data_IF_384847108778
#
_entry.id   IF_384847108778
#
_cell.length_a   1.000
_cell.length_b   1.000
_cell.length_c   1.000
_cell.angle_alpha   90.00
_cell.angle_beta   90.00
_cell.angle_gamma   90.00
#
_symmetry.space_group_name_H-M   'P 1'
#
loop_
_entity.id
_entity.type
_entity.pdbx_description
1 polymer ?
#
# COMPACT_ATOMS: atom_id res chain seq x y z
N UNK A 1 48.97 -10.64 38.82
CA UNK A 1 48.28 -11.23 37.53
C UNK A 1 47.54 -11.94 37.25
N UNK A 2 46.66 -11.00 36.57
CA UNK A 2 45.27 -11.57 35.54
C UNK A 2 45.39 -13.04 34.65
N UNK A 3 47.01 -13.18 34.13
CA UNK A 3 46.71 -13.79 32.75
C UNK A 3 47.47 -14.97 32.67
N UNK A 4 47.32 -15.74 33.70
CA UNK A 4 48.50 -16.91 34.33
C UNK A 4 48.34 -18.12 33.10
N UNK A 5 48.11 -18.01 31.50
CA UNK A 5 48.56 -18.34 30.33
C UNK A 5 49.12 -17.34 29.60
N UNK A 6 48.95 -16.15 29.48
CA UNK A 6 49.28 -15.26 28.68
C UNK A 6 50.64 -14.29 29.16
N UNK A 7 51.83 -14.64 29.13
CA UNK A 7 52.46 -14.36 29.95
C UNK A 7 53.07 -12.28 28.94
N UNK A 8 52.74 -12.38 27.90
CA UNK A 8 52.48 -10.72 27.60
C UNK A 8 51.47 -9.77 28.37
N UNK A 9 50.66 -10.58 28.63
CA UNK A 9 49.63 -9.81 29.60
C UNK A 9 49.62 -10.21 30.82
N UNK A 10 49.44 -9.18 32.31
CA UNK A 10 49.49 -9.41 33.77
C UNK A 10 49.07 -8.22 34.40
N UNK A 11 47.58 -7.52 33.67
CA UNK A 11 47.04 -6.58 34.76
C UNK A 11 45.62 -6.75 33.60
N UNK A 12 44.57 -6.49 34.15
CA UNK A 12 43.23 -6.34 33.87
C UNK A 12 42.58 -5.49 34.82
N UNK A 13 42.55 -4.31 34.22
CA UNK A 13 42.38 -2.68 35.01
C UNK A 13 40.63 -2.65 35.37
N UNK A 14 39.51 -3.69 34.54
CA UNK A 14 38.30 -2.77 34.62
C UNK A 14 37.64 -4.30 34.74
N UNK A 15 38.40 -5.47 34.43
CA UNK A 15 37.86 -6.82 34.87
C UNK A 15 37.25 -7.35 33.75
N UNK A 16 37.01 -6.68 32.40
CA UNK A 16 36.70 -7.42 31.12
C UNK A 16 37.17 -8.59 30.45
N UNK A 17 38.41 -8.82 30.67
CA UNK A 17 38.86 -9.85 30.47
C UNK A 17 39.51 -9.97 29.14
N UNK A 18 40.12 -8.96 28.72
CA UNK A 18 41.27 -7.98 27.75
C UNK A 18 43.05 -7.68 28.79
N UNK A 19 43.45 -7.13 28.20
CA UNK A 19 44.97 -7.14 28.89
C UNK A 19 45.45 -5.46 28.79
N UNK A 20 45.83 -5.13 29.81
CA UNK A 20 46.77 -3.47 29.53
C UNK A 20 47.75 -3.05 28.55
N UNK A 21 48.38 -4.42 28.72
CA UNK A 21 49.50 -4.38 27.89
C UNK A 21 49.18 -4.30 26.79
N UNK A 22 49.43 -2.88 25.95
CA UNK A 22 49.28 -2.93 24.46
C UNK A 22 49.94 -3.23 23.21
N UNK A 23 51.57 -3.82 24.03
CA UNK A 23 52.50 -4.17 23.17
C UNK A 23 52.24 -5.86 23.47
N UNK A 24 51.22 -6.06 24.37
CA UNK A 24 50.85 -7.59 24.10
C UNK A 24 50.12 -8.47 23.34
N UNK A 25 49.66 -9.43 23.36
CA UNK A 25 48.91 -10.17 22.41
C UNK A 25 47.87 -9.74 22.90
N UNK A 26 46.47 -9.69 22.41
CA UNK A 26 45.53 -9.29 22.23
C UNK A 26 45.00 -8.15 23.32
N UNK A 27 45.85 -7.13 23.69
CA UNK A 27 46.14 -5.81 24.56
C UNK A 27 45.01 -5.09 24.42
N UNK A 28 44.37 -4.56 25.12
CA UNK A 28 43.25 -3.91 25.46
C UNK A 28 43.45 -2.30 24.89
N UNK A 29 42.36 -2.11 24.27
CA UNK A 29 42.22 -0.18 23.45
C UNK A 29 41.86 0.56 24.31
N UNK A 30 40.88 -0.12 25.36
CA UNK A 30 40.33 1.01 26.37
C UNK A 30 40.65 0.68 28.44
N UNK A 31 41.74 0.28 28.62
CA UNK A 31 42.15 0.19 29.92
C UNK A 31 41.54 0.57 31.13
N UNK A 32 40.13 1.41 31.20
CA UNK A 32 39.72 2.00 32.21
C UNK A 32 38.44 1.99 31.67
N UNK A 33 37.39 0.88 30.70
CA UNK A 33 36.21 1.39 30.55
C UNK A 33 35.82 -0.04 29.14
N UNK A 34 36.09 -0.99 30.80
CA UNK A 34 35.30 -2.32 30.23
C UNK A 34 34.19 -2.23 29.06
N UNK A 35 34.34 -3.00 27.86
CA UNK A 35 33.68 -3.49 27.63
C UNK A 35 33.53 -5.14 26.68
N UNK A 36 33.14 -4.92 25.19
CA UNK A 36 33.29 -6.64 24.43
C UNK A 36 33.70 -6.46 22.92
N UNK A 37 34.20 -5.64 22.19
CA UNK A 37 33.93 -5.40 20.96
C UNK A 37 35.63 -6.18 20.40
N UNK A 38 35.82 -6.65 19.61
CA UNK A 38 36.83 -7.92 18.92
C UNK A 38 37.36 -7.66 17.75
N UNK A 39 36.58 -6.77 17.11
CA UNK A 39 36.98 -6.64 15.68
C UNK A 39 37.69 -5.59 15.05
N UNK A 40 37.52 -3.93 16.21
CA UNK A 40 38.39 -3.16 15.69
C UNK A 40 39.36 -2.41 17.17
N UNK A 41 38.66 -2.13 17.91
CA UNK A 41 39.33 -2.16 19.10
C UNK A 41 38.88 -3.22 20.54
N UNK A 42 39.75 -4.16 20.68
CA UNK A 42 39.67 -5.16 21.53
C UNK A 42 39.47 -3.82 23.36
N UNK A 43 38.25 -4.82 23.73
CA UNK A 43 38.01 -4.27 25.14
C UNK A 43 36.95 -3.21 25.11
N UNK A 44 37.64 -2.67 24.08
CA UNK A 44 36.57 -1.52 23.99
C UNK A 44 34.77 -1.70 23.88
N UNK A 45 34.56 -0.70 24.67
CA UNK A 45 33.12 -0.30 25.00
C UNK A 45 32.06 -0.93 23.12
N UNK A 46 31.31 -1.51 23.24
CA UNK A 46 30.42 -2.00 22.32
C UNK A 46 28.98 -2.58 22.82
N UNK A 47 28.12 -1.40 22.39
CA UNK A 47 26.83 -1.15 22.75
C UNK A 47 25.60 -2.43 22.97
N UNK A 48 25.76 -2.69 21.77
CA UNK A 48 24.41 -4.32 21.20
C UNK A 48 24.99 -5.47 21.10
N UNK A 49 26.78 -5.33 20.87
CA UNK A 49 27.91 -7.23 20.64
C UNK A 49 27.97 -7.33 19.15
N UNK A 50 28.07 -6.45 18.39
CA UNK A 50 27.82 -7.45 17.13
C UNK A 50 29.75 -7.40 17.13
N UNK A 51 30.47 -6.71 17.66
CA UNK A 51 32.21 -6.71 17.89
C UNK A 51 32.79 -5.97 17.22
N UNK A 52 31.85 -4.53 16.58
CA UNK A 52 32.60 -3.40 16.48
C UNK A 52 32.39 -2.57 17.80
N UNK A 53 33.27 -1.22 18.14
CA UNK A 53 33.46 -0.68 19.26
C UNK A 53 32.83 0.96 18.80
N UNK A 54 32.27 1.51 19.85
CA UNK A 54 31.32 2.41 20.02
C UNK A 54 32.42 3.71 19.60
N UNK A 55 31.89 4.12 18.94
CA UNK A 55 32.74 5.60 18.52
C UNK A 55 32.49 6.87 19.64
N UNK A 56 33.86 7.48 19.22
CA UNK A 56 34.28 8.35 20.31
C UNK A 56 35.16 9.50 19.90
N UNK A 57 35.64 10.21 20.58
CA UNK A 57 36.01 11.73 19.62
C UNK A 57 37.26 11.39 19.34
N UNK A 58 38.12 10.53 19.71
CA UNK A 58 38.80 10.11 19.42
C UNK A 58 39.33 8.58 18.38
N UNK A 59 38.27 8.40 18.14
CA UNK A 59 37.74 6.93 17.36
C UNK A 59 36.66 7.09 16.59
N UNK A 60 36.56 8.04 15.22
CA UNK A 60 35.14 7.92 14.95
C UNK A 60 34.71 6.89 14.06
N UNK A 61 33.04 6.96 13.81
CA UNK A 61 32.75 6.50 12.93
C UNK A 61 32.61 6.71 11.72
N UNK A 62 32.55 5.64 10.66
CA UNK A 62 32.69 5.72 9.28
C UNK A 62 31.00 6.81 8.96
N UNK A 63 31.92 7.60 7.88
CA UNK A 63 32.69 7.50 6.85
C UNK A 63 34.13 8.16 7.38
N UNK A 64 34.28 9.03 8.36
CA UNK A 64 35.09 9.29 8.96
C UNK A 64 36.21 8.72 10.20
N UNK A 65 35.91 7.44 10.12
CA UNK A 65 36.72 6.20 10.46
C UNK A 65 36.61 4.86 10.96
N UNK A 66 36.99 4.44 11.67
CA UNK A 66 36.55 2.90 11.94
C UNK A 66 35.90 2.10 13.07
N UNK A 67 35.19 3.16 13.54
CA UNK A 67 34.25 3.10 14.71
C UNK A 67 32.92 2.25 14.13
N UNK A 68 32.40 1.57 15.08
CA UNK A 68 31.05 1.54 14.73
C UNK A 68 29.82 2.78 14.47
N UNK A 69 29.27 2.85 13.61
CA UNK A 69 28.43 3.79 12.61
C UNK A 69 26.98 3.56 13.16
N UNK A 70 26.20 2.66 14.05
CA UNK A 70 25.23 2.37 14.70
C UNK A 70 25.08 1.78 15.76
N UNK A 71 25.60 2.23 17.04
CA UNK A 71 25.71 1.50 18.09
C UNK A 71 24.19 0.97 18.82
N UNK A 72 23.50 0.76 17.94
CA UNK A 72 22.11 0.36 18.80
C UNK A 72 21.44 -0.89 17.43
N UNK A 73 21.82 -1.63 16.57
CA UNK A 73 21.83 -2.06 15.63
C UNK A 73 22.36 -2.91 15.15
N UNK A 74 22.91 -4.59 15.72
CA UNK A 74 23.98 -5.79 15.71
C UNK A 74 23.95 -6.06 14.56
N UNK A 75 23.41 -5.36 13.15
CA UNK A 75 23.17 -6.09 12.12
C UNK A 75 24.21 -5.11 10.82
N UNK A 76 24.77 -4.13 11.75
CA UNK A 76 24.98 -2.98 10.88
C UNK A 76 26.34 -2.14 11.40
N UNK A 77 27.47 -2.17 11.19
CA UNK A 77 28.77 -1.56 11.89
C UNK A 77 29.12 -0.14 10.92
N UNK A 78 28.66 0.17 9.80
CA UNK A 78 29.45 0.58 8.81
C UNK A 78 28.24 1.25 7.77
N UNK A 79 29.05 2.41 7.36
CA UNK A 79 28.16 3.34 6.27
C UNK A 79 29.20 4.09 5.49
N UNK A 80 29.17 4.19 4.80
CA UNK A 80 30.18 4.34 3.08
C UNK A 80 30.38 5.96 3.10
N UNK A 81 29.10 6.34 3.23
CA UNK A 81 29.50 7.97 2.33
C UNK A 81 28.55 8.90 3.76
N UNK A 82 27.67 8.41 4.66
CA UNK A 82 27.57 8.96 5.78
C UNK A 82 25.54 9.32 5.72
N UNK A 83 24.87 8.91 5.31
CA UNK A 83 23.64 9.09 5.49
C UNK A 83 22.46 8.45 6.67
N UNK A 84 23.13 7.54 7.33
CA UNK A 84 22.56 6.87 7.90
C UNK A 84 21.77 5.79 7.68
N UNK A 85 21.59 5.00 6.95
CA UNK A 85 21.69 3.51 6.14
C UNK A 85 23.52 2.69 6.54
N UNK A 86 23.12 1.35 6.55
CA UNK A 86 24.14 0.59 6.40
C UNK A 86 24.92 -0.20 5.38
N UNK A 87 26.02 -0.49 5.02
CA UNK A 87 26.66 -1.03 3.94
C UNK A 87 26.11 -2.70 4.10
N UNK A 88 25.99 -2.93 4.76
CA UNK A 88 25.63 -4.34 5.42
C UNK A 88 24.55 -4.82 4.58
N UNK A 89 24.26 -5.94 4.11
CA UNK A 89 23.19 -6.32 3.09
C UNK A 89 22.04 -6.75 3.81
N UNK A 90 21.93 -6.85 4.99
CA UNK A 90 21.30 -7.22 6.18
C UNK A 90 20.41 -6.61 7.41
N UNK A 91 19.46 -6.62 7.99
CA UNK A 91 18.63 -5.83 9.12
C UNK A 91 18.02 -4.92 8.50
N UNK A 92 17.25 -3.77 8.99
CA UNK A 92 16.29 -3.14 9.05
C UNK A 92 16.99 -1.43 8.46
N UNK A 93 18.41 -1.40 8.39
CA UNK A 93 18.75 -0.17 7.97
C UNK A 93 19.87 -0.47 7.43
N UNK A 94 20.02 -1.31 6.28
CA UNK A 94 21.02 -1.93 5.19
C UNK A 94 20.33 -0.70 4.07
N UNK A 95 21.92 -0.31 3.40
CA UNK A 95 21.53 0.49 2.17
C UNK A 95 21.80 -0.66 1.18
N UNK A 96 21.31 -0.59 -0.15
CA UNK A 96 21.23 -0.48 -1.60
C UNK A 96 22.16 -0.08 -2.34
N UNK A 97 22.47 1.35 -2.01
CA UNK A 97 23.28 2.41 -3.12
C UNK A 97 24.90 2.41 -1.78
N UNK A 98 25.80 1.36 -1.28
CA UNK A 98 26.38 1.82 -0.55
C UNK A 98 27.91 2.86 -1.17
N UNK A 99 27.88 3.57 -2.20
CA UNK A 99 28.69 4.97 -1.98
C UNK A 99 27.92 5.99 -2.50
N UNK A 100 26.65 6.47 -2.69
CA UNK A 100 26.05 7.40 -3.17
C UNK A 100 24.51 7.55 -1.83
N UNK A 101 25.22 8.43 -0.59
CA UNK A 101 24.16 8.96 -0.12
C UNK A 101 22.98 9.47 -0.49
N UNK A 102 21.80 9.13 0.25
CA UNK A 102 20.27 9.19 0.26
C UNK A 102 19.41 9.26 0.88
N UNK A 103 18.25 9.04 0.59
CA UNK A 103 17.09 8.76 1.52
C UNK A 103 15.48 7.87 1.20
N UNK A 104 15.80 7.27 0.13
CA UNK A 104 14.85 6.52 -0.73
C UNK A 104 14.66 5.19 0.56
N UNK A 105 13.39 4.75 0.34
CA UNK A 105 12.61 3.44 1.55
C UNK A 105 11.99 2.80 1.37
N UNK A 106 11.39 2.94 -0.06
CA UNK A 106 10.19 2.18 -1.12
C UNK A 106 10.65 0.98 -1.57
N UNK A 107 11.71 1.16 -2.66
CA UNK A 107 12.37 0.23 -3.67
C UNK A 107 13.67 -0.37 -3.09
N UNK A 108 14.85 0.30 -3.49
CA UNK A 108 15.58 0.70 -2.84
C UNK A 108 15.82 1.48 -1.57
N UNK A 109 16.83 1.00 -0.58
CA UNK A 109 17.04 1.95 0.37
C UNK A 109 18.58 2.74 0.49
N UNK A 110 18.47 3.56 1.33
CA UNK A 110 19.63 4.59 1.07
C UNK A 110 20.48 4.84 -0.21
N UNK A 111 19.54 4.78 -1.18
CA UNK A 111 19.69 5.07 -2.55
C UNK A 111 18.87 6.21 -2.47
N UNK A 112 19.59 7.10 -3.59
CA UNK A 112 18.90 9.13 -3.75
C UNK A 112 17.90 9.39 -4.34
N UNK A 113 17.39 9.94 -3.63
CA UNK A 113 16.04 10.62 -3.94
C UNK A 113 15.64 12.28 -4.28
N UNK A 114 14.90 12.02 -5.13
CA UNK A 114 15.61 13.78 -5.47
C UNK A 114 14.27 14.92 -5.35
N UNK A 115 13.11 14.09 -5.24
CA UNK A 115 12.03 14.77 -4.97
C UNK A 115 10.92 14.21 -3.72
N UNK A 116 11.72 13.24 -2.73
CA UNK A 116 11.05 12.58 -1.39
C UNK A 116 9.67 12.16 -1.61
N UNK A 117 9.59 11.37 -2.66
CA UNK A 117 8.49 10.38 -2.81
C UNK A 117 8.64 9.17 -1.73
N UNK A 118 9.85 8.63 -1.66
CA UNK A 118 10.49 7.73 -0.99
C UNK A 118 10.68 6.21 -2.23
N UNK A 119 11.06 7.00 -3.34
CA UNK A 119 11.69 5.87 -3.97
C UNK A 119 12.64 6.38 -4.24
N UNK A 120 13.50 5.48 -5.21
CA UNK A 120 14.73 6.07 -6.02
C UNK A 120 14.97 6.78 -7.39
N UNK A 121 15.41 7.53 -7.62
CA UNK A 121 15.88 8.16 -8.79
C UNK A 121 15.61 7.07 -10.06
N UNK A 122 16.47 5.96 -9.87
CA UNK A 122 16.22 4.97 -11.03
C UNK A 122 14.70 4.37 -11.33
N UNK A 123 14.03 3.90 -9.73
CA UNK A 123 12.25 3.96 -10.05
C UNK A 123 12.13 4.88 -10.96
N UNK A 124 12.00 6.70 -10.53
CA UNK A 124 11.31 7.49 -11.38
C UNK A 124 9.84 7.84 -11.24
N UNK A 125 10.07 9.24 -11.12
CA UNK A 125 8.75 9.92 -10.80
C UNK A 125 7.40 9.08 -11.00
N UNK A 126 7.34 9.09 -12.67
CA UNK A 126 5.87 8.13 -13.11
C UNK A 126 5.87 6.84 -12.72
N UNK A 127 6.58 5.75 -12.41
CA UNK A 127 6.54 4.80 -11.72
C UNK A 127 6.02 4.66 -10.20
N UNK A 128 6.57 5.89 -9.83
CA UNK A 128 6.75 5.88 -8.05
C UNK A 128 5.17 6.63 -8.64
N UNK A 129 4.51 7.64 -8.50
CA UNK A 129 3.32 7.85 -8.85
C UNK A 129 2.21 7.09 -9.05
N UNK A 130 2.75 6.26 -10.32
CA UNK A 130 1.62 5.12 -10.27
C UNK A 130 1.45 3.82 -8.98
N UNK A 131 2.87 3.86 -9.01
CA UNK A 131 2.51 2.78 -7.22
C UNK A 131 1.62 3.60 -5.79
N UNK A 132 2.02 4.34 -6.29
CA UNK A 132 1.50 5.33 -4.93
C UNK A 132 -0.40 5.47 -4.83
N UNK A 133 -0.76 5.87 -6.80
CA UNK A 133 -2.08 5.68 -6.29
C UNK A 133 -2.55 3.98 -6.15
N UNK A 134 -1.70 2.88 -6.26
CA UNK A 134 -2.51 2.01 -6.41
C UNK A 134 -2.22 1.43 -4.87
N UNK A 135 -1.40 2.17 -3.87
CA UNK A 135 -1.40 1.63 -2.10
C UNK A 135 -2.70 2.10 -1.42
N UNK A 136 -3.29 3.34 -1.68
CA UNK A 136 -3.88 3.83 -1.24
C UNK A 136 -5.80 3.70 -2.13
N UNK A 137 -6.37 2.76 -2.37
CA UNK A 137 -7.46 3.02 -2.96
C UNK A 137 -8.27 3.82 -3.01
N UNK A 138 -8.91 4.13 -1.41
CA UNK A 138 -9.41 5.10 -1.21
C UNK A 138 -9.22 6.85 -1.75
N UNK A 139 -7.78 7.09 -1.65
CA UNK A 139 -7.10 8.47 -1.93
C UNK A 139 -7.46 8.34 -3.74
N UNK A 140 -7.53 7.40 -4.35
CA UNK A 140 -7.74 7.56 -5.85
C UNK A 140 -8.81 8.06 -6.42
N UNK A 141 -9.36 9.08 -7.23
CA UNK A 141 -10.03 9.81 -7.82
C UNK A 141 -10.82 8.96 -8.90
N UNK A 142 -10.08 7.66 -8.76
CA UNK A 142 -11.07 7.16 -10.03
C UNK A 142 -12.04 6.04 -9.32
N UNK A 143 -11.87 6.00 -8.11
CA UNK A 143 -12.97 5.05 -7.32
C UNK A 143 -14.20 5.71 -6.86
N UNK A 144 -14.25 7.14 -6.31
CA UNK A 144 -14.96 7.80 -6.29
C UNK A 144 -16.14 7.93 -7.70
N UNK A 145 -15.28 8.14 -8.91
CA UNK A 145 -15.73 8.44 -10.30
C UNK A 145 -16.73 7.19 -10.93
N UNK A 146 -15.93 5.84 -9.91
CA UNK A 146 -16.85 4.35 -10.04
C UNK A 146 -18.39 4.38 -9.80
N UNK A 147 -18.02 5.12 -8.27
CA UNK A 147 -18.77 4.92 -7.52
C UNK A 147 -19.93 5.96 -7.86
N UNK A 148 -19.40 6.82 -8.23
CA UNK A 148 -20.17 8.12 -8.90
C UNK A 148 -21.36 7.58 -10.06
N UNK A 149 -20.39 7.16 -10.65
CA UNK A 149 -21.43 6.56 -12.54
C UNK A 149 -22.05 5.57 -11.69
N UNK A 150 -21.98 4.72 -10.84
CA UNK A 150 -23.04 3.75 -10.36
C UNK A 150 -23.93 4.11 -9.65
N UNK A 151 -23.96 5.13 -9.27
CA UNK A 151 -25.24 5.67 -8.66
C UNK A 151 -26.20 6.60 -9.77
N UNK A 152 -25.33 7.44 -11.01
CA UNK A 152 -26.07 8.24 -11.50
C UNK A 152 -26.91 7.25 -12.47
N UNK A 153 -26.11 5.92 -12.96
CA UNK A 153 -26.61 4.94 -14.03
C UNK A 153 -27.82 4.35 -13.24
N UNK A 154 -27.86 3.92 -11.92
CA UNK A 154 -29.04 3.56 -11.00
C UNK A 154 -30.28 4.52 -11.07
N UNK A 155 -29.82 5.75 -10.95
CA UNK A 155 -30.97 6.94 -10.48
C UNK A 155 -31.61 7.16 -12.06
N UNK A 156 -30.53 7.05 -12.78
CA UNK A 156 -31.21 7.09 -14.47
C UNK A 156 -32.33 6.32 -14.79
N UNK A 157 -31.23 4.70 -14.28
CA UNK A 157 -32.50 3.27 -14.94
C UNK A 157 -33.64 3.56 -13.90
N UNK A 158 -33.61 3.95 -12.36
CA UNK A 158 -35.03 4.30 -11.48
C UNK A 158 -35.75 5.18 -12.29
N UNK A 159 -35.42 6.38 -13.05
CA UNK A 159 -36.29 7.29 -13.52
C UNK A 159 -37.08 7.07 -14.79
N UNK A 160 -36.12 6.13 -15.64
CA UNK A 160 -36.63 5.66 -17.21
C UNK A 160 -37.95 4.62 -16.37
N UNK A 161 -37.75 3.61 -15.23
CA UNK A 161 -38.59 2.79 -14.90
C UNK A 161 -39.93 3.89 -14.50
N UNK A 162 -39.95 4.88 -13.90
CA UNK A 162 -41.10 5.71 -13.07
C UNK A 162 -41.57 6.33 -14.38
N UNK A 163 -40.84 6.89 -15.53
CA UNK A 163 -41.48 7.46 -16.82
C UNK A 163 -42.89 6.42 -17.28
N UNK A 164 -41.66 5.03 -17.67
CA UNK A 164 -42.65 3.98 -18.39
C UNK A 164 -43.84 3.59 -17.30
N UNK A 165 -43.95 3.53 -16.25
CA UNK A 165 -45.06 3.59 -15.40
C UNK A 165 -45.98 3.99 -15.53
N UNK A 166 -45.84 5.63 -15.55
CA UNK A 166 -46.66 7.06 -15.60
C UNK A 166 -47.33 7.21 -16.81
N UNK A 167 -46.36 6.43 -18.06
CA UNK A 167 -47.01 6.24 -19.54
C UNK A 167 -48.30 4.94 -19.14
N UNK A 168 -47.87 3.74 -18.52
CA UNK A 168 -48.80 2.72 -18.67
C UNK A 168 -49.83 3.14 -17.67
N UNK A 169 -49.89 4.03 -16.39
CA UNK A 169 -51.14 4.08 -15.74
C UNK A 169 -51.84 5.33 -16.57
N UNK A 170 -51.21 6.11 -17.13
CA UNK A 170 -51.78 7.15 -18.36
C UNK A 170 -52.67 6.57 -19.55
N UNK A 171 -51.90 5.52 -20.16
CA UNK A 171 -52.88 4.57 -20.99
C UNK A 171 -54.20 3.47 -20.98
N UNK A 172 -53.63 3.24 -19.43
CA UNK A 172 -54.96 2.75 -18.88
C UNK A 172 -56.12 3.32 -18.22
N UNK A 173 -55.94 4.46 -17.83
CA UNK A 173 -56.96 5.70 -17.66
C UNK A 173 -57.80 6.03 -18.89
N UNK A 174 -56.82 6.33 -19.92
CA UNK A 174 -57.00 7.04 -21.09
C UNK A 174 -58.43 5.40 -21.96
N UNK A 175 -58.14 4.34 -21.45
CA UNK A 175 -58.71 3.22 -21.75
C UNK A 175 -60.31 3.06 -20.76
N UNK A 176 -60.04 3.30 -19.56
CA UNK A 176 -61.01 3.22 -19.00
C UNK A 176 -62.24 4.95 -19.02
N UNK A 177 -61.55 5.49 -19.78
CA UNK A 177 -62.24 6.63 -19.66
C UNK A 177 -63.02 6.50 -21.30
N UNK A 178 -62.49 6.34 -22.30
CA UNK A 178 -63.15 5.70 -23.20
C UNK A 178 -64.56 4.95 -23.33
N UNK A 179 -64.16 3.51 -22.25
CA UNK A 179 -64.86 2.45 -21.60
C UNK A 179 -66.05 3.46 -21.21
N UNK A 180 -65.88 4.13 -20.15
CA UNK A 180 -67.06 5.25 -19.70
C UNK A 180 -67.95 5.93 -20.30
N UNK A 181 -67.23 6.42 -21.40
CA UNK A 181 -68.11 7.28 -22.74
C UNK A 181 -68.81 6.06 -23.16
N UNK A 182 -68.50 5.03 -23.33
CA UNK A 182 -69.28 4.07 -23.87
C UNK A 182 -70.42 3.45 -23.86
N UNK A 183 -70.36 3.77 -22.28
CA UNK A 183 -71.32 2.87 -21.15
C UNK A 183 -72.26 3.95 -20.99
N UNK A 184 -71.82 5.36 -20.88
CA UNK A 184 -72.92 6.43 -20.40
C UNK A 184 -73.68 7.12 -21.82
N UNK A 185 -72.81 6.37 -23.26
CA UNK A 185 -73.87 6.91 -24.23
C UNK A 185 -74.66 5.69 -24.71
N UNK A 186 -74.56 4.32 -23.83
CA UNK A 186 -75.51 3.23 -24.17
C UNK A 186 -76.29 3.04 -22.77
N UNK A 187 -76.29 4.16 -21.76
CA UNK A 187 -77.70 4.43 -21.05
C UNK A 187 -78.77 5.16 -21.19
N UNK A 188 -78.63 6.07 -22.48
CA UNK A 188 -79.35 7.22 -22.51
C UNK A 188 -80.18 7.09 -23.86
N UNK A 189 -80.64 5.56 -24.47
CA UNK A 189 -81.37 5.48 -25.70
C UNK A 189 -82.89 4.17 -24.97
N UNK A 190 -84.03 5.38 -25.27
CA UNK A 190 -84.89 4.53 -25.18
C UNK A 190 -85.37 2.92 -26.10
N UNK A 191 -85.96 2.51 -25.50
CA UNK A 191 -86.32 1.10 -26.20
C UNK A 191 -87.64 1.22 -26.78
N UNK A 192 -87.84 0.58 -27.75
CA UNK A 192 -89.20 0.44 -28.84
C UNK A 192 -88.77 -1.01 -29.71
N UNK A 193 -89.68 -1.73 -29.62
CA UNK A 193 -89.83 -3.18 -29.77
C UNK A 193 -90.76 -3.22 -30.95
N UNK A 194 -90.64 -5.19 -31.50
CA UNK A 194 -91.54 -5.40 -32.95
C UNK A 194 -90.83 -5.05 -33.86
N UNK A 195 -91.02 -5.79 -34.78
CA UNK A 195 -91.45 -7.31 -34.96
C UNK A 195 -90.95 -8.08 -35.92
N UNK A 196 -91.37 -9.52 -35.86
CA UNK A 196 -90.89 -10.46 -36.53
C UNK A 196 -91.18 -10.77 -37.97
N UNK A 197 -90.49 -11.17 -38.96
CA UNK A 197 -90.36 -12.47 -40.19
C UNK A 197 -89.27 -13.03 -40.82
N UNK A 198 -88.98 -13.95 -41.22
CA UNK A 198 -88.72 -14.89 -41.70
C UNK A 198 -88.09 -14.27 -43.58
N UNK A 199 -87.47 -15.40 -44.57
CA UNK A 199 -86.87 -16.84 -44.29
C UNK A 199 -85.65 -17.43 -44.88
N UNK A 200 -85.67 -18.43 -44.67
CA UNK A 200 -84.74 -19.33 -45.70
C UNK A 200 -84.53 -19.32 -46.70
N UNK A 201 -82.82 -20.17 -46.72
CA UNK A 201 -82.89 -20.99 -47.87
C UNK A 201 -82.14 -20.09 -49.80
N UNK A 202 -81.55 -20.48 -50.28
CA UNK A 202 -80.26 -21.71 -50.73
C UNK A 202 -79.29 -20.93 -51.65
N UNK A 203 -78.27 -22.13 -52.47
CA UNK A 203 -77.44 -22.96 -52.28
C UNK A 203 -76.21 -23.21 -52.95
N UNK A 204 -75.47 -24.03 -52.92
CA UNK A 204 -73.86 -24.57 -54.17
C UNK A 204 -72.76 -23.63 -53.59
N UNK A 205 -71.35 -23.88 -54.23
CA UNK A 205 -70.73 -25.13 -54.43
C UNK A 205 -69.35 -24.89 -54.48
N UNK A 206 -68.06 -25.63 -55.26
CA UNK A 206 -68.63 -26.50 -56.29
C UNK A 206 -67.23 -27.91 -56.01
N UNK A 207 -67.03 -28.75 -56.44
CA UNK A 207 -65.72 -29.67 -56.25
C UNK A 207 -64.44 -29.41 -56.67
N UNK A 208 -63.28 -29.70 -56.20
CA UNK A 208 -62.77 -30.98 -55.85
C UNK A 208 -61.89 -31.67 -57.11
N UNK A 209 -60.74 -31.68 -57.18
CA UNK A 209 -59.55 -32.75 -57.95
C UNK A 209 -58.50 -33.34 -56.95
#
# INVERSE_FOLDING_TARGET
DAFIHEPTQWRDSDGDGFGDAADGNQGDACPEVRGTSLMDRLGCRDTDGDGWSDPTENWKAHPFGLADSFPNEALQWRDTDGDGYGDVTLGSLRDDCPNEAGDSTRDLQGCPDNNGDGWSNEYGTFKSAIAIMGEDPAASWLTYLIIGLGFILGASLALVVKMGREEDDLNKQEQMFNEKEQIDFSANLPQEENDITQDSVQEGGEIVD
#
